data_IF_885423102283
#
_entry.id   IF_885423102283
#
_cell.length_a   1.000
_cell.length_b   1.000
_cell.length_c   1.000
_cell.angle_alpha   90.00
_cell.angle_beta   90.00
_cell.angle_gamma   90.00
#
_symmetry.space_group_name_H-M   'P 1'
#
loop_
_entity.id
_entity.type
_entity.pdbx_description
1 polymer ?
#
# COMPACT_ATOMS: atom_id res chain seq x y z
N UNK A 1 -42.92 25.05 -72.81
CA UNK A 1 -41.78 23.86 -72.12
C UNK A 1 -40.96 24.63 -71.49
N UNK A 2 -41.23 25.57 -70.08
CA UNK A 2 -39.69 26.45 -69.50
C UNK A 2 -39.44 25.20 -68.08
N UNK A 3 -37.83 25.21 -67.85
CA UNK A 3 -37.59 24.39 -67.21
C UNK A 3 -37.50 25.28 -65.84
N UNK A 4 -37.91 24.33 -64.78
CA UNK A 4 -38.03 24.85 -63.39
C UNK A 4 -36.36 25.07 -62.65
N UNK A 5 -36.14 26.19 -62.45
CA UNK A 5 -34.89 26.60 -61.45
C UNK A 5 -35.14 25.62 -60.28
N UNK A 6 -34.53 24.61 -59.69
CA UNK A 6 -34.12 23.96 -58.17
C UNK A 6 -32.79 24.93 -58.18
N UNK A 7 -33.52 25.75 -56.62
CA UNK A 7 -32.66 26.36 -55.94
C UNK A 7 -31.90 25.67 -54.48
N UNK A 8 -30.67 25.10 -55.41
CA UNK A 8 -30.24 24.33 -53.81
C UNK A 8 -29.77 25.56 -52.84
N UNK A 9 -30.20 25.45 -51.42
CA UNK A 9 -29.99 25.87 -50.23
C UNK A 9 -28.83 24.99 -49.49
N UNK A 10 -27.69 25.46 -50.09
CA UNK A 10 -26.35 24.91 -49.17
C UNK A 10 -26.64 25.41 -47.52
N UNK A 11 -26.91 24.54 -46.37
CA UNK A 11 -26.88 24.60 -45.55
C UNK A 11 -25.30 24.87 -44.59
N UNK A 12 -24.61 25.44 -44.25
CA UNK A 12 -23.58 25.62 -44.00
C UNK A 12 -23.83 25.55 -42.40
N UNK A 13 -23.18 23.91 -42.09
CA UNK A 13 -23.32 23.91 -40.61
C UNK A 13 -21.63 24.43 -40.16
N UNK A 14 -21.63 25.42 -39.77
CA UNK A 14 -20.65 25.91 -38.95
C UNK A 14 -20.75 25.18 -37.07
N UNK A 15 -19.75 24.43 -37.20
CA UNK A 15 -19.27 23.16 -35.92
C UNK A 15 -18.62 24.30 -35.24
N UNK A 16 -19.23 25.02 -34.81
CA UNK A 16 -18.32 26.14 -33.44
C UNK A 16 -17.82 24.75 -32.69
N UNK A 17 -16.62 24.39 -32.25
CA UNK A 17 -15.99 23.61 -31.71
C UNK A 17 -15.93 24.95 -30.35
N UNK A 18 -16.95 24.47 -29.17
CA UNK A 18 -16.83 25.44 -28.11
C UNK A 18 -16.00 24.13 -27.22
N UNK A 19 -14.16 24.88 -27.56
CA UNK A 19 -13.44 24.53 -26.40
C UNK A 19 -13.70 24.78 -25.13
N UNK A 20 -14.69 23.96 -24.41
CA UNK A 20 -14.96 24.01 -22.80
C UNK A 20 -13.22 23.70 -22.30
N UNK A 21 -12.63 24.84 -22.58
CA UNK A 21 -10.98 24.61 -21.26
C UNK A 21 -12.00 24.40 -20.01
N UNK A 22 -12.35 23.11 -19.66
CA UNK A 22 -13.04 22.90 -18.24
C UNK A 22 -11.32 23.28 -17.62
N UNK A 23 -10.94 24.05 -17.00
CA UNK A 23 -9.84 24.62 -15.87
C UNK A 23 -10.35 23.11 -14.81
N UNK A 24 -10.05 22.32 -15.27
CA UNK A 24 -9.47 21.43 -13.96
C UNK A 24 -8.84 21.82 -12.75
N UNK A 25 -9.48 22.39 -11.80
CA UNK A 25 -8.33 23.17 -10.82
C UNK A 25 -7.70 21.74 -10.42
N UNK A 26 -6.60 21.39 -10.29
CA UNK A 26 -5.74 20.82 -9.40
C UNK A 26 -6.13 20.24 -8.13
N UNK A 27 -6.38 19.72 -7.87
CA UNK A 27 -6.78 18.90 -6.31
C UNK A 27 -5.85 19.63 -5.33
N UNK A 28 -6.19 20.32 -4.71
CA UNK A 28 -5.40 21.01 -3.49
C UNK A 28 -5.49 20.26 -2.22
N UNK A 29 -4.26 19.34 -1.66
CA UNK A 29 -4.41 18.82 -0.34
C UNK A 29 -5.66 19.25 0.89
N UNK A 30 -6.21 19.18 1.33
CA UNK A 30 -6.81 19.08 2.67
C UNK A 30 -5.82 19.51 3.97
N UNK A 31 -5.45 20.41 4.20
CA UNK A 31 -4.66 20.59 5.67
C UNK A 31 -5.06 21.07 6.60
N UNK A 32 -4.62 20.58 7.85
CA UNK A 32 -4.66 20.90 9.26
C UNK A 32 -3.52 21.20 9.77
N UNK A 33 -3.77 21.82 10.71
CA UNK A 33 -2.61 22.30 12.08
C UNK A 33 -3.19 22.19 13.22
N UNK A 34 -2.51 21.58 13.85
CA UNK A 34 -2.80 20.78 15.30
C UNK A 34 -1.46 21.38 16.32
N UNK A 35 -1.97 20.94 17.74
CA UNK A 35 -1.08 20.70 18.82
C UNK A 35 0.12 19.99 18.59
N UNK A 36 1.46 20.23 18.39
CA UNK A 36 1.92 18.94 18.66
C UNK A 36 2.16 18.38 19.69
N UNK A 37 2.19 16.86 19.81
CA UNK A 37 2.65 15.90 20.63
C UNK A 37 3.32 14.82 20.68
N UNK A 38 3.74 13.71 21.40
CA UNK A 38 4.62 12.36 21.30
C UNK A 38 3.53 11.01 21.96
N UNK A 39 3.24 10.68 20.77
CA UNK A 39 2.71 9.38 21.04
C UNK A 39 2.95 8.77 21.89
N UNK A 40 2.02 8.25 23.07
CA UNK A 40 2.51 7.44 24.24
C UNK A 40 1.50 6.47 24.04
N UNK A 41 1.60 4.88 23.93
CA UNK A 41 0.59 3.66 24.32
C UNK A 41 1.84 2.85 24.75
N UNK A 42 1.28 1.81 25.68
CA UNK A 42 2.36 1.25 25.77
C UNK A 42 2.36 -0.50 25.32
N UNK A 43 3.58 -0.90 24.95
CA UNK A 43 3.53 -2.17 24.10
C UNK A 43 3.14 -3.23 24.75
N UNK A 44 2.45 -3.68 24.14
CA UNK A 44 2.09 -5.13 24.52
C UNK A 44 3.01 -5.83 25.13
N UNK A 45 2.67 -6.75 25.74
CA UNK A 45 3.62 -7.53 26.57
C UNK A 45 4.46 -8.86 26.03
N UNK A 46 3.61 -9.20 24.93
CA UNK A 46 3.77 -10.28 24.45
C UNK A 46 4.57 -10.28 23.05
N UNK A 47 5.10 -8.66 23.23
CA UNK A 47 5.81 -8.57 21.87
C UNK A 47 7.18 -8.56 22.03
N UNK A 48 7.47 -9.30 20.96
CA UNK A 48 9.06 -9.91 20.64
C UNK A 48 9.83 -9.04 20.44
N UNK A 49 10.09 -7.80 20.19
CA UNK A 49 10.71 -6.92 19.69
C UNK A 49 11.39 -5.79 20.88
N UNK A 50 12.48 -5.83 21.31
CA UNK A 50 13.07 -4.89 22.06
C UNK A 50 12.92 -3.32 21.47
N UNK A 51 13.16 -2.66 22.37
CA UNK A 51 13.27 -1.19 22.54
C UNK A 51 14.20 -0.59 21.68
N UNK A 52 14.57 0.31 20.90
CA UNK A 52 15.03 0.65 20.37
C UNK A 52 16.03 1.50 21.09
N UNK A 53 17.17 1.39 21.42
CA UNK A 53 18.08 2.28 22.26
C UNK A 53 18.27 3.78 21.90
N UNK A 54 18.10 4.04 20.57
CA UNK A 54 18.24 5.13 19.33
C UNK A 54 17.16 5.68 19.36
N UNK A 55 16.37 4.90 18.49
CA UNK A 55 15.02 5.32 18.59
C UNK A 55 13.78 5.28 19.33
N UNK A 56 13.78 6.22 20.55
CA UNK A 56 12.91 6.03 21.37
C UNK A 56 11.02 6.66 21.23
N UNK A 57 11.03 6.68 20.07
CA UNK A 57 10.09 7.12 19.75
C UNK A 57 9.60 8.02 18.91
N UNK A 58 8.03 8.73 18.39
CA UNK A 58 8.14 9.77 17.32
C UNK A 58 6.84 10.63 17.58
N UNK A 59 7.29 11.94 17.63
CA UNK A 59 6.75 12.97 17.65
C UNK A 59 5.83 13.40 16.96
N UNK A 60 4.50 13.83 16.90
CA UNK A 60 3.27 14.76 15.76
C UNK A 60 3.99 15.79 16.22
N UNK A 61 4.50 16.61 14.78
CA UNK A 61 4.77 17.84 14.56
C UNK A 61 3.45 18.77 13.98
N UNK A 62 1.79 18.27 14.48
CA UNK A 62 1.19 19.17 14.40
C UNK A 62 0.44 19.85 12.84
N UNK A 63 1.35 19.17 11.56
CA UNK A 63 0.96 19.19 10.32
C UNK A 63 0.55 17.70 10.18
N UNK A 64 -0.94 18.43 9.32
CA UNK A 64 -1.71 17.47 8.29
C UNK A 64 -1.76 17.85 7.32
N UNK A 65 -1.75 17.05 5.48
CA UNK A 65 -2.11 17.28 4.58
C UNK A 65 -2.66 16.01 3.83
N UNK A 66 -3.76 16.08 2.97
CA UNK A 66 -4.10 14.68 2.07
C UNK A 66 -5.17 15.37 1.24
N UNK A 67 -6.06 14.13 0.90
CA UNK A 67 -6.92 13.71 0.01
C UNK A 67 -8.39 13.07 0.12
N UNK A 68 -9.31 12.83 0.39
CA UNK A 68 -10.76 12.22 1.19
C UNK A 68 -11.20 11.38 -0.36
N UNK A 69 -9.90 10.83 -0.72
CA UNK A 69 -10.58 9.39 -1.98
C UNK A 69 -9.74 8.17 -1.61
N UNK A 70 -10.13 7.15 -1.40
CA UNK A 70 -9.25 5.94 -1.63
C UNK A 70 -8.25 5.73 -0.74
N UNK A 71 -8.06 4.41 -0.72
CA UNK A 71 -7.04 3.77 0.18
C UNK A 71 -5.55 2.83 -0.61
N UNK A 72 -5.23 2.11 0.47
CA UNK A 72 -4.00 1.38 -0.72
C UNK A 72 -2.73 2.16 -1.32
N UNK A 73 -2.45 3.45 -0.30
CA UNK A 73 -1.73 4.10 -0.87
C UNK A 73 0.20 3.85 -0.58
N UNK A 74 0.51 3.54 -2.03
CA UNK A 74 1.94 2.74 -1.94
C UNK A 74 2.79 3.65 -2.74
N UNK A 75 3.13 4.89 -2.56
CA UNK A 75 4.25 5.90 -3.43
C UNK A 75 5.70 5.28 -3.69
N UNK A 76 6.00 4.98 -5.07
CA UNK A 76 7.58 5.13 -5.64
C UNK A 76 7.59 6.13 -6.19
N UNK A 77 8.76 6.35 -5.66
CA UNK A 77 9.58 7.46 -6.30
C UNK A 77 10.61 7.39 -7.40
N UNK A 78 10.13 8.20 -8.25
CA UNK A 78 10.58 8.04 -9.80
C UNK A 78 11.29 9.03 -10.49
N UNK A 79 11.98 8.33 -11.21
CA UNK A 79 13.56 9.44 -11.79
C UNK A 79 12.52 10.99 -12.45
N UNK A 80 11.92 11.05 -12.53
CA UNK A 80 10.88 12.32 -12.97
C UNK A 80 10.29 13.19 -11.86
N UNK A 81 10.89 12.75 -10.62
CA UNK A 81 10.69 13.22 -9.46
C UNK A 81 8.73 13.42 -8.96
N UNK A 82 8.23 12.21 -9.70
CA UNK A 82 7.02 12.28 -9.68
C UNK A 82 6.47 10.71 -8.27
N UNK A 83 5.86 10.95 -7.45
CA UNK A 83 5.29 9.99 -7.10
C UNK A 83 4.14 9.02 -7.60
N UNK A 84 4.46 7.55 -7.95
CA UNK A 84 3.35 6.98 -8.35
C UNK A 84 2.88 5.89 -7.61
N UNK A 85 1.50 5.77 -7.16
CA UNK A 85 0.87 4.98 -6.25
C UNK A 85 -0.22 4.34 -6.78
N UNK A 86 -0.50 3.00 -6.24
CA UNK A 86 -1.42 2.50 -6.75
C UNK A 86 -2.50 3.17 -5.54
N UNK A 87 -3.99 3.09 -5.83
CA UNK A 87 -4.89 3.04 -5.05
C UNK A 87 -6.56 2.35 -4.69
N UNK A 88 -7.20 2.26 -4.62
CA UNK A 88 -8.34 1.49 -4.40
C UNK A 88 -9.47 2.42 -3.77
N UNK A 89 -10.60 1.48 -3.73
CA UNK A 89 -12.00 1.53 -2.85
C UNK A 89 -12.81 3.43 -2.52
N UNK A 90 -12.68 3.71 -3.59
CA UNK A 90 -13.05 4.92 -2.94
C UNK A 90 -13.46 6.30 -4.79
N UNK A 91 -13.78 7.19 -4.90
CA UNK A 91 -13.71 8.16 -5.73
C UNK A 91 -12.41 8.75 -6.12
N UNK A 92 -12.06 9.60 -7.12
CA UNK A 92 -11.32 10.28 -7.03
C UNK A 92 -11.60 11.54 -8.42
N UNK A 93 -11.38 12.92 -8.49
CA UNK A 93 -11.56 13.71 -9.80
C UNK A 93 -10.43 13.96 -10.12
N UNK A 94 -10.28 13.12 -11.66
CA UNK A 94 -9.09 13.43 -12.70
C UNK A 94 -9.06 14.88 -12.83
N UNK A 95 -7.67 14.93 -13.38
CA UNK A 95 -7.43 16.30 -14.17
C UNK A 95 -8.22 16.48 -15.04
N UNK A 96 -9.10 15.85 -15.81
CA UNK A 96 -9.46 15.73 -17.15
C UNK A 96 -11.62 15.99 -16.52
N UNK A 97 -11.67 16.16 -14.79
CA UNK A 97 -12.57 16.58 -14.53
C UNK A 97 -13.81 15.36 -14.56
N UNK A 98 -12.84 14.13 -14.58
CA UNK A 98 -13.37 12.32 -14.78
C UNK A 98 -13.80 12.18 -12.82
N UNK A 99 -14.90 11.58 -13.11
CA UNK A 99 -15.23 11.10 -11.79
C UNK A 99 -15.01 9.60 -11.69
N UNK A 100 -14.06 8.75 -10.66
CA UNK A 100 -14.11 7.48 -11.07
C UNK A 100 -14.59 6.78 -9.53
N UNK A 101 -15.04 5.48 -9.20
CA UNK A 101 -15.21 4.53 -8.70
C UNK A 101 -14.10 3.67 -8.65
N UNK A 102 -13.25 3.49 -8.35
CA UNK A 102 -12.19 2.39 -8.09
C UNK A 102 -12.61 1.51 -6.61
N UNK A 103 -13.33 0.31 -6.75
CA UNK A 103 -13.51 -0.37 -5.94
C UNK A 103 -12.91 -2.28 -5.96
N UNK A 104 -12.16 -2.50 -5.61
CA UNK A 104 -11.85 -3.61 -5.35
C UNK A 104 -12.71 -4.70 -5.31
N UNK A 105 -13.84 -4.48 -4.96
CA UNK A 105 -14.94 -5.65 -4.63
C UNK A 105 -16.57 -5.18 -5.21
N UNK A 106 -16.56 -4.93 -6.36
CA UNK A 106 -18.03 -4.69 -6.84
C UNK A 106 -18.62 -5.74 -7.80
N UNK A 107 -18.75 -7.27 -7.15
CA UNK A 107 -19.64 -7.87 -7.18
C UNK A 107 -18.25 -8.80 -7.85
N UNK A 108 -18.76 -10.36 -8.37
CA UNK A 108 -17.34 -11.49 -8.78
C UNK A 108 -16.79 -11.05 -9.98
N UNK A 109 -17.22 -10.35 -10.79
CA UNK A 109 -16.80 -10.31 -12.00
C UNK A 109 -15.47 -9.27 -12.71
N UNK A 110 -15.79 -7.90 -11.86
CA UNK A 110 -15.36 -6.97 -12.02
C UNK A 110 -14.96 -5.56 -10.99
N UNK A 111 -13.73 -6.08 -10.46
CA UNK A 111 -13.13 -5.43 -9.23
C UNK A 111 -11.98 -4.72 -10.24
N UNK A 112 -12.02 -3.14 -9.40
CA UNK A 112 -11.16 -2.05 -10.11
C UNK A 112 -10.05 -2.20 -9.11
N UNK A 113 -8.86 -1.65 -9.76
CA UNK A 113 -7.28 -0.61 -8.94
C UNK A 113 -7.95 0.59 -9.56
N UNK A 114 -6.70 1.54 -8.91
CA UNK A 114 -6.91 2.53 -9.74
C UNK A 114 -5.12 3.27 -9.62
N UNK A 115 -4.71 3.65 -11.15
CA UNK A 115 -3.35 4.35 -10.49
C UNK A 115 -3.21 5.60 -10.82
N UNK A 116 -2.63 5.89 -9.87
CA UNK A 116 -2.66 7.58 -9.22
C UNK A 116 -0.69 8.02 -9.24
N UNK A 117 -0.92 9.22 -9.59
CA UNK A 117 -0.34 10.26 -8.72
C UNK A 117 0.45 11.28 -8.20
N UNK A 118 1.23 11.52 -7.28
CA UNK A 118 1.45 12.76 -6.68
C UNK A 118 2.89 13.34 -6.66
N UNK A 119 2.33 15.08 -7.32
CA UNK A 119 3.14 15.96 -7.71
C UNK A 119 3.48 16.64 -6.40
N UNK A 120 4.92 17.09 -6.93
CA UNK A 120 5.31 18.26 -5.47
C UNK A 120 5.94 17.96 -4.83
N UNK A 121 6.89 18.79 -4.25
CA UNK A 121 8.19 18.59 -3.20
C UNK A 121 7.61 18.96 -1.82
N UNK A 122 6.72 19.54 -1.54
CA UNK A 122 5.68 20.19 -0.14
C UNK A 122 4.87 19.35 0.14
N UNK A 123 4.85 18.30 1.03
CA UNK A 123 2.94 17.64 0.94
C UNK A 123 1.78 18.65 1.54
N UNK A 124 2.36 19.99 2.24
CA UNK A 124 1.25 20.88 2.39
C UNK A 124 0.50 21.80 1.07
N UNK A 125 1.43 21.32 -0.41
CA UNK A 125 0.97 22.01 -1.35
C UNK A 125 1.11 20.80 -2.65
N UNK A 126 1.63 19.49 -2.53
CA UNK A 126 1.38 18.94 -3.37
C UNK A 126 -0.30 18.27 -4.32
N UNK A 127 -0.27 18.42 -5.37
CA UNK A 127 -1.00 17.91 -6.20
C UNK A 127 -1.31 16.16 -6.16
N UNK A 128 -2.91 15.35 -6.40
CA UNK A 128 -2.82 14.00 -6.30
C UNK A 128 -4.11 13.95 -7.38
N UNK A 129 -3.51 12.57 -8.45
CA UNK A 129 -4.66 12.31 -9.65
C UNK A 129 -4.80 11.13 -9.75
N UNK A 130 -5.81 10.82 -10.41
CA UNK A 130 -5.93 9.46 -10.98
C UNK A 130 -5.11 9.23 -12.04
N UNK A 131 -4.84 8.49 -12.62
CA UNK A 131 -4.47 8.15 -14.23
C UNK A 131 -5.41 7.52 -14.95
N UNK A 132 -6.52 6.76 -13.97
CA UNK A 132 -7.15 5.73 -14.58
C UNK A 132 -7.63 4.60 -13.70
N UNK A 133 -8.12 3.35 -13.80
CA UNK A 133 -8.61 2.27 -13.76
C UNK A 133 -7.61 1.29 -14.19
N UNK A 134 -7.51 0.27 -13.71
CA UNK A 134 -7.68 -1.58 -13.59
C UNK A 134 -8.92 -2.09 -13.33
N UNK A 135 -9.64 -2.60 -14.46
CA UNK A 135 -11.06 -3.77 -14.15
C UNK A 135 -10.39 -5.09 -14.41
N UNK A 136 -9.68 -5.93 -13.43
CA UNK A 136 -9.21 -7.25 -13.80
C UNK A 136 -10.83 -8.90 -12.90
N UNK A 137 -10.83 -9.27 -13.39
CA UNK A 137 -11.87 -10.44 -12.74
C UNK A 137 -11.48 -10.96 -11.60
N UNK A 138 -11.91 -11.57 -10.35
CA UNK A 138 -11.56 -11.51 -9.53
C UNK A 138 -11.72 -13.05 -9.00
N UNK A 139 -12.85 -13.50 -9.72
CA UNK A 139 -13.10 -15.24 -9.79
C UNK A 139 -12.64 -16.04 -9.30
N UNK A 140 -12.35 -16.85 -8.72
CA UNK A 140 -13.59 -17.34 -7.94
C UNK A 140 -13.26 -16.85 -6.09
N UNK A 141 -12.12 -15.34 -6.35
CA UNK A 141 -11.98 -14.62 -4.94
C UNK A 141 -12.88 -13.31 -4.46
N UNK A 142 -12.46 -12.81 -3.88
CA UNK A 142 -13.67 -11.78 -3.60
C UNK A 142 -13.09 -10.52 -3.61
N UNK A 143 -12.09 -10.09 -4.84
CA UNK A 143 -11.65 -8.62 -5.02
C UNK A 143 -10.29 -9.12 -5.44
N UNK A 144 -9.65 -8.02 -6.01
CA UNK A 144 -8.39 -7.81 -7.12
C UNK A 144 -8.23 -6.45 -6.35
N UNK A 145 -7.35 -6.22 -5.18
CA UNK A 145 -6.74 -5.43 -4.78
C UNK A 145 -5.28 -4.88 -5.12
N UNK A 146 -4.99 -3.61 -5.26
CA UNK A 146 -3.17 -3.63 -5.53
C UNK A 146 -2.44 -3.72 -4.50
N UNK A 147 -1.44 -3.91 -4.87
CA UNK A 147 -0.20 -3.90 -3.49
C UNK A 147 1.09 -3.48 -4.36
N UNK A 148 2.21 -4.19 -3.69
CA UNK A 148 3.27 -4.08 -4.10
C UNK A 148 3.80 -2.68 -5.80
N UNK A 149 3.82 -1.42 -5.72
CA UNK A 149 4.36 -0.90 -6.64
C UNK A 149 6.03 -0.05 -6.44
N UNK A 150 6.33 -0.10 -7.64
CA UNK A 150 7.43 -0.15 -7.94
C UNK A 150 7.84 0.94 -9.38
N UNK A 151 7.86 2.33 -9.54
CA UNK A 151 8.76 2.73 -11.14
C UNK A 151 10.48 2.73 -10.84
N UNK A 152 10.38 1.99 -11.82
CA UNK A 152 12.46 2.07 -12.21
C UNK A 152 12.47 2.07 -13.20
N UNK A 153 13.60 3.40 -13.81
CA UNK A 153 14.30 3.13 -14.88
C UNK A 153 13.31 3.41 -15.83
N UNK A 154 11.75 4.15 -15.50
CA UNK A 154 11.23 4.68 -16.38
C UNK A 154 9.93 3.54 -16.65
N UNK A 155 10.18 1.97 -15.68
CA UNK A 155 8.69 1.24 -15.87
C UNK A 155 8.19 1.21 -14.44
N UNK A 156 6.78 1.19 -14.27
CA UNK A 156 5.94 1.12 -13.37
C UNK A 156 5.74 -0.62 -12.96
N UNK A 157 6.05 -1.22 -12.02
CA UNK A 157 5.66 -2.44 -12.08
C UNK A 157 4.51 -2.35 -11.03
N UNK A 158 3.19 -3.05 -11.29
CA UNK A 158 2.35 -3.13 -10.61
C UNK A 158 1.53 -4.15 -9.98
N UNK A 159 1.83 -4.32 -8.71
CA UNK A 159 1.18 -5.38 -8.35
C UNK A 159 -0.21 -5.59 -8.00
N UNK A 160 -0.78 -7.17 -8.27
CA UNK A 160 -2.29 -7.07 -7.57
C UNK A 160 -2.23 -8.46 -6.81
N UNK A 161 -3.24 -8.56 -5.69
CA UNK A 161 -3.65 -9.76 -5.11
C UNK A 161 -4.90 -9.59 -4.68
N UNK A 162 -5.78 -11.07 -4.55
CA UNK A 162 -6.89 -11.47 -3.71
C UNK A 162 -6.95 -11.56 -2.69
N UNK A 163 -8.58 -11.52 -2.22
CA UNK A 163 -8.42 -12.16 -1.12
C UNK A 163 -9.29 -13.20 -1.18
N UNK A 164 -9.29 -14.04 -0.46
CA UNK A 164 -10.51 -15.48 -0.14
C UNK A 164 -11.76 -15.31 0.17
N UNK A 165 -12.44 -15.72 0.11
CA UNK A 165 -14.10 -15.84 0.85
C UNK A 165 -13.71 -16.55 2.23
N UNK A 166 -13.96 -15.98 3.08
CA UNK A 166 -13.98 -16.59 4.48
C UNK A 166 -15.81 -16.45 4.64
N UNK A 167 -15.78 -17.75 6.05
CA UNK A 167 -17.24 -17.67 6.32
C UNK A 167 -17.87 -16.98 7.32
N UNK A 168 -18.86 -16.43 7.79
CA UNK A 168 -18.85 -15.56 8.55
C UNK A 168 -18.33 -16.45 9.93
N UNK A 169 -18.34 -15.69 11.15
CA UNK A 169 -17.35 -15.61 12.37
C UNK A 169 -17.71 -14.64 13.25
N UNK A 170 -17.46 -14.63 14.37
CA UNK A 170 -17.37 -13.79 15.42
C UNK A 170 -15.70 -13.22 15.32
N UNK A 171 -15.82 -11.85 15.36
CA UNK A 171 -14.63 -11.35 15.39
C UNK A 171 -14.74 -9.90 16.58
N UNK A 172 -14.37 -10.08 17.82
CA UNK A 172 -14.46 -9.24 18.70
C UNK A 172 -16.34 -9.17 18.99
N UNK A 173 -16.52 -8.14 18.90
CA UNK A 173 -17.62 -7.75 18.93
C UNK A 173 -18.65 -7.42 17.72
N UNK A 174 -17.95 -7.89 16.70
CA UNK A 174 -18.85 -8.25 15.32
C UNK A 174 -19.13 -9.24 15.01
N UNK A 175 -20.20 -9.59 14.30
CA UNK A 175 -20.27 -11.01 13.02
C UNK A 175 -20.20 -10.79 11.87
N UNK A 176 -19.08 -11.26 11.40
CA UNK A 176 -18.63 -10.58 10.00
C UNK A 176 -18.01 -12.65 9.14
N UNK A 177 -18.13 -12.21 7.93
CA UNK A 177 -17.12 -12.75 6.86
C UNK A 177 -15.94 -12.00 6.35
N UNK A 178 -14.96 -11.81 7.23
CA UNK A 178 -14.05 -11.22 6.98
C UNK A 178 -12.98 -12.24 5.89
N UNK A 179 -12.79 -11.38 4.96
CA UNK A 179 -11.86 -12.43 3.67
C UNK A 179 -10.23 -12.16 4.33
N UNK A 180 -9.98 -13.58 3.74
CA UNK A 180 -8.49 -13.76 4.30
C UNK A 180 -7.84 -13.81 3.02
N UNK A 181 -6.35 -13.78 2.88
CA UNK A 181 -5.67 -13.59 2.30
C UNK A 181 -5.67 -14.78 0.62
N UNK A 182 -5.84 -13.97 -0.08
CA UNK A 182 -6.05 -15.04 -1.25
C UNK A 182 -4.51 -14.64 -2.19
N UNK A 183 -4.01 -15.25 -3.55
CA UNK A 183 -2.92 -15.19 -4.03
C UNK A 183 -2.51 -13.82 -4.42
N UNK A 184 -1.01 -13.43 -3.97
CA UNK A 184 -0.78 -12.56 -4.99
C UNK A 184 -0.34 -12.85 -6.35
N UNK A 185 -0.87 -12.47 -7.57
CA UNK A 185 -1.26 -12.98 -8.68
C UNK A 185 -0.08 -12.51 -9.44
N UNK A 186 0.60 -11.75 -9.12
CA UNK A 186 1.69 -10.98 -9.98
C UNK A 186 1.93 -9.66 -10.49
N UNK A 187 2.46 -8.93 -11.43
CA UNK A 187 2.83 -7.60 -11.68
C UNK A 187 2.02 -7.27 -13.51
N UNK A 188 1.12 -6.27 -13.47
CA UNK A 188 0.96 -5.97 -14.45
C UNK A 188 2.75 -4.43 -14.97
N UNK A 189 2.98 -4.17 -16.42
CA UNK A 189 3.86 -3.22 -16.00
C UNK A 189 3.26 -2.41 -16.83
N UNK A 190 3.85 -0.82 -16.77
CA UNK A 190 3.86 0.55 -17.55
C UNK A 190 5.28 0.96 -18.39
N UNK A 191 5.24 0.98 -19.67
CA UNK A 191 6.82 1.69 -19.93
C UNK A 191 6.22 2.94 -20.38
N UNK A 192 5.52 4.04 -19.69
CA UNK A 192 4.81 5.26 -20.41
C UNK A 192 4.32 5.88 -19.14
N UNK A 193 4.87 5.46 -17.71
CA UNK A 193 4.62 5.99 -16.43
C UNK A 193 3.06 5.69 -16.23
N UNK A 194 2.43 4.89 -16.90
CA UNK A 194 0.84 4.21 -16.39
C UNK A 194 -0.43 4.70 -17.19
N UNK A 195 0.73 5.25 -18.38
CA UNK A 195 -0.88 5.55 -19.46
C UNK A 195 -1.04 4.35 -20.31
N UNK A 196 -0.11 3.51 -20.68
CA UNK A 196 -0.49 1.91 -21.44
C UNK A 196 0.17 1.11 -20.22
N UNK A 197 -0.70 -0.14 -20.59
CA UNK A 197 -0.01 -1.28 -19.52
C UNK A 197 0.06 -2.67 -20.37
N UNK A 198 0.85 -3.67 -19.81
CA UNK A 198 0.70 -5.04 -20.43
C UNK A 198 0.75 -5.52 -18.89
N UNK A 199 -0.31 -6.91 -19.68
CA UNK A 199 -0.70 -7.90 -18.59
C UNK A 199 0.81 -9.12 -18.19
N UNK A 200 1.26 -9.09 -16.90
CA UNK A 200 1.42 -10.83 -16.81
C UNK A 200 0.49 -11.80 -16.79
N UNK A 201 1.53 -13.07 -17.64
CA UNK A 201 0.78 -14.15 -17.96
C UNK A 201 -0.13 -15.00 -16.60
N UNK A 202 0.25 -14.17 -15.68
CA UNK A 202 -0.44 -15.27 -13.79
C UNK A 202 -1.87 -14.56 -13.95
N UNK A 203 -2.97 -16.05 -13.47
CA UNK A 203 -4.24 -15.49 -13.18
C UNK A 203 -4.22 -15.82 -11.54
N UNK A 204 -5.53 -15.59 -11.30
CA UNK A 204 -5.96 -15.90 -9.76
C UNK A 204 -5.50 -17.32 -9.29
N UNK A 205 -5.90 -18.04 -10.17
CA UNK A 205 -5.95 -19.63 -10.44
C UNK A 205 -4.45 -20.33 -10.81
N UNK A 206 -3.76 -19.21 -11.06
CA UNK A 206 -2.23 -19.21 -11.92
C UNK A 206 -1.48 -18.52 -10.94
N UNK A 207 -1.25 -18.06 -9.77
CA UNK A 207 -0.75 -17.10 -9.24
C UNK A 207 1.04 -17.29 -9.53
N UNK A 208 1.93 -16.01 -9.44
CA UNK A 208 3.25 -15.79 -9.62
C UNK A 208 3.97 -16.96 -8.27
N UNK A 209 3.99 -17.14 -7.24
CA UNK A 209 4.17 -18.05 -6.39
C UNK A 209 3.53 -19.79 -6.35
N UNK A 210 2.23 -19.60 -6.91
CA UNK A 210 1.67 -21.00 -6.62
C UNK A 210 1.00 -21.13 -5.56
N UNK A 211 0.72 -19.92 -4.44
CA UNK A 211 -0.36 -19.93 -3.22
C UNK A 211 -1.70 -19.53 -3.69
N UNK A 212 -2.53 -20.29 -3.18
CA UNK A 212 -4.10 -19.93 -4.04
C UNK A 212 -4.24 -19.11 -2.83
N UNK A 213 -4.49 -19.71 -1.29
CA UNK A 213 -5.59 -19.20 -0.35
C UNK A 213 -6.74 -19.65 -0.27
N UNK A 214 -7.27 -21.05 -1.23
CA UNK A 214 -8.20 -21.77 -1.47
C UNK A 214 -8.44 -22.73 -0.13
N UNK A 215 -9.58 -22.83 0.24
CA UNK A 215 -9.86 -23.58 1.18
C UNK A 215 -8.85 -23.84 2.52
N UNK A 216 -9.33 -22.53 2.82
CA UNK A 216 -8.33 -22.28 3.87
C UNK A 216 -6.31 -22.38 4.30
N UNK A 217 -6.22 -22.86 3.42
CA UNK A 217 -4.35 -22.61 3.07
C UNK A 217 -4.24 -21.36 3.09
N UNK A 218 -3.42 -20.63 4.24
CA UNK A 218 -2.39 -19.55 4.74
C UNK A 218 -1.32 -18.94 3.33
N UNK A 219 -1.72 -18.58 2.65
CA UNK A 219 -0.65 -17.44 1.54
C UNK A 219 0.71 -17.08 2.60
N UNK A 220 1.78 -17.27 2.13
CA UNK A 220 2.90 -16.28 2.93
C UNK A 220 3.52 -15.36 2.52
N UNK A 221 3.14 -15.10 1.01
CA UNK A 221 3.17 -13.78 0.34
C UNK A 221 1.61 -13.35 -0.14
N UNK A 222 1.15 -12.73 0.43
CA UNK A 222 -0.52 -12.62 0.24
C UNK A 222 -1.00 -11.18 -0.37
N UNK A 223 0.31 -9.32 0.10
CA UNK A 223 -0.16 -8.98 -0.40
C UNK A 223 1.86 -8.08 0.13
N UNK A 224 2.78 -8.53 -1.29
CA UNK A 224 3.89 -7.98 -1.05
C UNK A 224 3.99 -6.65 -1.80
N UNK A 225 5.24 -5.73 0.14
CA UNK A 225 5.15 -4.39 -1.10
C UNK A 225 6.72 -4.33 -1.19
N UNK A 226 6.94 -3.60 -2.14
CA UNK A 226 8.89 -3.13 -2.08
C UNK A 226 9.18 -2.30 -1.16
N UNK A 227 10.14 -2.20 -0.53
CA UNK A 227 11.07 -1.49 -0.33
C UNK A 227 11.27 -0.37 -0.78
N UNK A 228 10.99 0.83 0.01
CA UNK A 228 11.14 2.01 -0.89
C UNK A 228 12.88 2.94 0.02
N UNK A 229 13.61 2.50 -1.31
CA UNK A 229 15.25 2.62 -1.72
C UNK A 229 15.45 3.83 -1.80
N UNK A 230 14.69 4.86 -1.57
CA UNK A 230 14.73 6.40 -2.48
C UNK A 230 14.72 6.51 -3.85
N UNK A 231 14.45 7.84 -4.48
CA UNK A 231 14.45 8.05 -5.99
C UNK A 231 15.32 7.24 -7.01
N UNK A 232 13.98 6.08 -7.72
CA UNK A 232 14.34 5.26 -8.50
C UNK A 232 15.37 4.19 -8.14
N UNK A 233 14.99 3.87 -7.20
CA UNK A 233 16.05 2.72 -6.13
C UNK A 233 17.22 3.00 -5.91
N UNK A 234 18.08 4.35 -5.91
CA UNK A 234 19.39 4.88 -5.52
C UNK A 234 20.18 4.08 -4.06
N UNK A 235 19.30 4.02 -3.54
CA UNK A 235 19.67 3.16 -2.51
C UNK A 235 19.96 1.60 -2.18
N UNK A 236 19.48 0.91 -3.20
CA UNK A 236 19.31 -0.55 -3.48
C UNK A 236 20.69 -0.93 -3.10
N UNK A 237 20.65 -2.08 -2.04
CA UNK A 237 22.53 -2.33 -1.62
C UNK A 237 23.24 -3.53 -2.81
N UNK A 238 22.24 -3.74 -3.47
CA UNK A 238 22.75 -4.54 -4.65
C UNK A 238 21.96 -4.25 -6.47
N UNK A 239 21.08 -3.51 -5.98
CA UNK A 239 20.72 -2.78 -7.64
C UNK A 239 19.23 -3.95 -7.33
N UNK A 240 19.07 -4.85 -6.64
CA UNK A 240 17.52 -5.86 -6.92
C UNK A 240 16.47 -4.60 -6.37
N UNK A 241 15.23 -5.46 -6.17
CA UNK A 241 14.20 -4.61 -5.74
C UNK A 241 13.97 -5.34 -4.86
N UNK A 242 13.82 -5.10 -3.48
CA UNK A 242 12.89 -5.94 -2.04
C UNK A 242 11.78 -5.70 -2.27
N UNK A 243 11.44 -7.12 -1.45
CA UNK A 243 9.47 -7.15 -0.88
C UNK A 243 9.61 -7.46 0.14
N UNK A 244 8.54 -6.76 1.21
CA UNK A 244 8.18 -7.84 2.30
C UNK A 244 6.37 -7.97 1.98
N UNK A 245 5.93 -8.74 2.62
CA UNK A 245 4.96 -9.72 2.96
C UNK A 245 4.46 -9.92 4.29
N UNK A 246 3.53 -9.84 4.57
CA UNK A 246 2.83 -10.36 5.83
C UNK A 246 2.21 -12.24 5.52
N UNK A 247 1.84 -12.81 5.85
CA UNK A 247 1.56 -14.39 6.18
C UNK A 247 1.24 -14.83 7.27
N UNK A 248 0.70 -15.94 6.52
CA UNK A 248 0.67 -17.36 7.91
C UNK A 248 1.55 -18.62 7.38
N UNK A 249 2.05 -19.45 7.92
CA UNK A 249 2.31 -20.70 7.58
C UNK A 249 1.24 -21.99 7.59
N UNK A 250 0.60 -21.85 8.72
CA UNK A 250 -0.75 -22.11 9.46
C UNK A 250 -1.87 -22.00 9.82
N UNK A 251 -3.34 -22.35 9.12
CA UNK A 251 -4.38 -21.31 9.94
C UNK A 251 -4.55 -21.41 11.30
N UNK A 252 -5.27 -20.35 11.46
CA UNK A 252 -5.76 -19.88 13.18
C UNK A 252 -6.36 -19.50 13.04
N UNK A 253 -7.71 -20.14 13.37
CA UNK A 253 -9.37 -19.80 13.49
C UNK A 253 -9.93 -19.45 14.40
N UNK A 254 -9.26 -19.42 15.63
CA UNK A 254 -9.64 -19.34 17.60
C UNK A 254 -9.64 -17.83 17.65
N UNK A 255 -9.02 -16.60 16.94
CA UNK A 255 -9.17 -15.32 17.07
C UNK A 255 -9.64 -14.68 16.63
N UNK A 256 -9.86 -12.99 17.09
CA UNK A 256 -10.08 -11.82 16.28
C UNK A 256 -10.75 -11.96 14.79
N UNK A 257 -9.33 -12.51 14.12
CA UNK A 257 -9.58 -12.11 12.71
C UNK A 257 -8.91 -13.79 12.36
N UNK A 258 -8.84 -14.27 11.09
CA UNK A 258 -7.88 -15.18 10.37
C UNK A 258 -6.87 -14.70 10.06
N UNK A 259 -5.70 -15.37 11.42
CA UNK A 259 -4.46 -15.17 10.92
C UNK A 259 -3.81 -14.68 9.95
N UNK A 260 -4.31 -15.01 8.53
CA UNK A 260 -3.86 -14.43 7.44
C UNK A 260 -4.93 -13.72 6.53
N UNK A 261 -5.11 -12.68 7.07
CA UNK A 261 -5.75 -11.77 6.20
C UNK A 261 -5.36 -10.03 5.76
N UNK A 262 -5.73 -9.01 4.83
CA UNK A 262 -5.56 -8.08 5.09
C UNK A 262 -4.74 -7.42 5.78
N UNK A 263 -4.92 -7.76 6.96
CA UNK A 263 -4.51 -6.75 8.27
C UNK A 263 -4.15 -7.62 9.32
N UNK A 264 -4.17 -8.56 9.20
CA UNK A 264 -3.40 -9.68 10.18
C UNK A 264 -2.82 -10.52 9.33
N UNK A 265 -1.74 -10.99 10.11
CA UNK A 265 -0.64 -12.20 9.77
C UNK A 265 0.42 -12.56 11.01
N UNK A 266 0.94 -13.82 10.82
CA UNK A 266 1.86 -14.27 12.06
C UNK A 266 3.04 -13.62 11.36
N UNK A 267 3.42 -13.97 10.43
CA UNK A 267 4.78 -13.54 9.96
C UNK A 267 5.02 -12.64 8.56
N UNK A 268 6.26 -11.99 8.35
CA UNK A 268 6.72 -11.17 7.82
C UNK A 268 8.05 -12.10 6.67
N UNK A 269 7.63 -11.95 5.84
CA UNK A 269 8.35 -12.74 4.55
C UNK A 269 9.04 -11.90 3.92
N UNK A 270 10.40 -11.96 3.27
CA UNK A 270 10.93 -10.93 2.46
C UNK A 270 11.97 -12.19 1.25
N UNK A 271 11.42 -11.27 0.31
CA UNK A 271 11.93 -11.75 -1.11
C UNK A 271 12.76 -10.79 -1.95
N UNK A 272 13.46 -10.99 -3.17
CA UNK A 272 14.43 -10.30 -3.93
C UNK A 272 13.99 -10.84 -5.33
N UNK A 273 14.10 -9.59 -5.78
CA UNK A 273 14.19 -9.79 -7.50
C UNK A 273 14.84 -8.69 -8.33
N UNK A 274 15.60 -8.94 -9.57
CA UNK A 274 16.40 -7.68 -10.26
C UNK A 274 15.20 -7.47 -10.88
N UNK A 275 14.87 -6.06 -10.83
CA UNK A 275 13.49 -5.80 -11.42
C UNK A 275 13.68 -5.26 -12.99
N UNK A 276 13.65 -6.13 -13.84
CA UNK A 276 13.15 -6.56 -15.36
C UNK A 276 11.57 -6.75 -15.75
N UNK A 277 11.07 -6.31 -17.04
CA UNK A 277 10.08 -6.95 -17.32
C UNK A 277 10.23 -8.61 -17.76
N UNK A 278 11.22 -8.98 -17.70
CA UNK A 278 11.63 -10.42 -18.25
C UNK A 278 11.75 -10.93 -16.92
N UNK A 279 12.10 -10.09 -15.49
CA UNK A 279 12.17 -11.15 -14.68
C UNK A 279 10.87 -10.98 -13.60
N UNK A 280 10.37 -9.60 -13.62
CA UNK A 280 9.46 -9.58 -12.28
C UNK A 280 8.06 -10.48 -12.40
N UNK A 281 7.90 -11.48 -13.29
CA UNK A 281 6.65 -12.23 -13.13
C UNK A 281 7.44 -13.59 -13.77
N UNK A 282 8.67 -13.99 -13.07
CA UNK A 282 8.93 -15.81 -13.46
C UNK A 282 9.52 -15.70 -11.92
N UNK A 283 8.77 -16.75 -11.55
CA UNK A 283 9.17 -17.23 -9.94
C UNK A 283 10.77 -17.75 -10.03
N UNK A 284 11.13 -17.81 -10.84
CA UNK A 284 12.73 -18.75 -10.76
C UNK A 284 13.75 -17.41 -10.86
N UNK A 285 13.59 -16.39 -10.73
CA UNK A 285 14.33 -14.90 -10.76
C UNK A 285 14.24 -14.69 -9.77
N UNK A 286 13.81 -14.74 -8.34
CA UNK A 286 13.40 -14.64 -7.44
C UNK A 286 14.25 -15.06 -6.33
N UNK A 287 14.48 -14.52 -5.34
CA UNK A 287 15.35 -15.09 -4.60
C UNK A 287 14.76 -14.61 -3.45
N UNK A 288 14.50 -15.64 -2.17
CA UNK A 288 13.81 -15.74 -0.98
C UNK A 288 14.83 -16.07 0.41
N UNK A 289 14.43 -14.87 0.90
CA UNK A 289 15.05 -15.22 2.42
C UNK A 289 14.74 -16.66 3.05
N UNK A 290 15.94 -17.26 3.38
CA UNK A 290 16.05 -18.63 4.15
C UNK A 290 16.39 -18.96 5.65
N UNK A 291 16.24 -17.15 6.66
CA UNK A 291 17.15 -17.10 7.53
C UNK A 291 18.40 -17.21 7.73
N UNK A 292 19.22 -17.00 8.77
CA UNK A 292 20.89 -16.60 8.83
C UNK A 292 21.74 -17.95 8.75
N UNK A 293 22.37 -17.63 8.24
CA UNK A 293 24.16 -18.57 8.61
C UNK A 293 24.34 -18.91 9.86
N UNK A 294 24.85 -20.32 10.34
CA UNK A 294 26.09 -20.04 12.09
C UNK A 294 26.56 -18.95 12.37
N UNK A 295 26.89 -18.37 11.13
CA UNK A 295 27.95 -16.37 11.40
C UNK A 295 27.34 -15.52 11.53
N UNK A 296 25.28 -15.61 11.01
CA UNK A 296 24.85 -14.70 11.03
C UNK A 296 24.51 -13.64 9.62
N UNK A 297 24.99 -14.28 8.65
CA UNK A 297 24.81 -13.67 7.17
C UNK A 297 23.64 -14.40 6.71
N UNK A 298 22.85 -13.69 5.68
CA UNK A 298 21.27 -14.14 5.35
C UNK A 298 21.71 -14.96 4.17
N UNK A 299 20.37 -15.87 4.27
CA UNK A 299 21.43 -17.08 3.25
C UNK A 299 19.63 -16.83 2.70
N UNK A 300 20.02 -16.68 1.17
CA UNK A 300 18.85 -16.87 0.14
C UNK A 300 18.59 -18.18 -0.76
N UNK A 301 17.81 -18.22 -1.24
CA UNK A 301 17.38 -19.48 -2.10
C UNK A 301 16.32 -19.29 -3.43
N UNK A 302 16.12 -19.87 -4.42
CA UNK A 302 15.70 -19.83 -5.06
C UNK A 302 14.36 -20.70 -5.08
N UNK A 303 14.14 -21.86 -4.05
CA UNK A 303 13.22 -22.33 -3.90
C UNK A 303 11.93 -21.63 -2.80
N UNK A 304 11.09 -21.32 -3.43
CA UNK A 304 10.11 -20.71 -2.38
C UNK A 304 9.59 -21.61 -1.75
N UNK A 305 9.82 -22.97 -1.22
CA UNK A 305 9.36 -24.00 -0.21
C UNK A 305 10.26 -23.84 0.98
N UNK A 306 11.60 -23.35 0.87
CA UNK A 306 12.66 -22.87 1.79
C UNK A 306 12.64 -21.50 2.27
N UNK A 307 11.59 -20.64 1.89
CA UNK A 307 11.35 -19.36 2.53
C UNK A 307 11.17 -19.62 3.71
N UNK A 308 11.91 -18.77 4.57
CA UNK A 308 11.14 -18.37 5.91
C UNK A 308 11.07 -17.29 6.59
N UNK A 309 10.40 -16.99 7.75
CA UNK A 309 9.89 -15.33 8.00
C UNK A 309 11.06 -14.91 8.14
N UNK A 310 10.92 -13.90 7.93
CA UNK A 310 11.69 -12.83 8.61
C UNK A 310 11.80 -12.54 9.86
N UNK A 311 10.48 -12.18 10.66
CA UNK A 311 9.90 -11.59 11.80
C UNK A 311 8.75 -12.34 11.89
N UNK A 312 8.37 -12.50 12.88
CA UNK A 312 7.37 -13.63 13.70
C UNK A 312 6.46 -12.80 15.03
N UNK A 313 5.53 -12.35 15.05
CA UNK A 313 4.43 -12.16 15.94
C UNK A 313 3.13 -12.57 15.55
N UNK A 314 2.80 -13.95 16.05
CA UNK A 314 1.30 -14.20 16.05
C UNK A 314 -0.17 -12.99 16.30
N UNK A 315 -0.34 -13.40 15.13
CA UNK A 315 -1.90 -12.61 15.05
C UNK A 315 -1.67 -10.90 14.80
N UNK A 316 -0.46 -10.76 14.70
CA UNK A 316 -0.33 -9.50 14.87
C UNK A 316 0.78 -8.50 13.76
N UNK A 317 0.96 -9.58 12.56
CA UNK A 317 1.95 -8.51 11.25
C UNK A 317 0.72 -8.81 10.35
N UNK A 318 0.36 -7.72 10.04
CA UNK A 318 -0.34 -7.36 8.59
C UNK A 318 0.03 -5.77 8.06
N UNK A 319 -0.08 -5.79 6.59
CA UNK A 319 -0.17 -4.22 5.82
C UNK A 319 1.56 -4.11 6.14
N UNK A 320 2.33 -4.57 5.95
CA UNK A 320 3.87 -4.19 6.24
C UNK A 320 4.76 -3.73 5.18
N UNK A 321 5.08 -2.32 5.49
CA UNK A 321 5.82 -1.89 4.66
C UNK A 321 7.45 -1.14 5.04
N UNK A 322 8.26 -1.10 4.24
CA UNK A 322 9.73 -0.79 4.67
C UNK A 322 9.98 0.62 3.69
N UNK A 323 10.75 1.57 4.47
CA UNK A 323 11.38 2.69 3.56
C UNK A 323 12.96 2.73 4.33
N UNK A 324 13.90 2.89 3.17
CA UNK A 324 15.33 3.17 4.23
C UNK A 324 15.18 4.74 4.18
N UNK A 325 15.79 5.31 4.83
CA UNK A 325 16.17 6.65 5.82
C UNK A 325 17.47 6.47 5.24
N UNK A 326 18.05 7.31 4.25
CA UNK A 326 19.32 7.06 3.71
C UNK A 326 20.05 7.49 4.63
N UNK A 327 19.80 9.06 5.02
CA UNK A 327 20.40 10.05 6.00
C UNK A 327 20.98 9.60 7.31
N UNK A 328 19.80 8.62 7.73
CA UNK A 328 19.95 8.20 9.28
C UNK A 328 20.45 6.28 9.35
N UNK A 329 20.49 5.94 7.91
CA UNK A 329 21.11 4.65 7.41
C UNK A 329 20.17 3.29 8.23
N UNK A 330 19.15 4.23 8.43
CA UNK A 330 18.17 2.85 9.12
C UNK A 330 17.11 2.27 8.02
N UNK A 331 16.47 1.44 8.11
CA UNK A 331 15.66 0.89 7.79
C UNK A 331 14.32 0.79 8.91
N UNK A 332 13.21 1.04 8.31
CA UNK A 332 11.95 2.04 8.99
C UNK A 332 10.97 0.57 8.26
N UNK A 333 10.25 -0.16 9.21
CA UNK A 333 9.11 -0.94 9.35
C UNK A 333 7.79 -0.30 9.89
N UNK A 334 6.89 -0.70 8.75
CA UNK A 334 5.56 0.00 9.27
C UNK A 334 4.67 -1.20 9.38
N UNK A 335 3.84 -1.84 10.26
CA UNK A 335 3.11 -2.61 10.64
C UNK A 335 2.13 -2.22 11.09
N UNK A 336 0.85 -2.63 10.52
CA UNK A 336 -0.64 -2.59 11.07
C UNK A 336 -1.14 -4.39 11.89
N UNK A 337 -1.64 -4.17 13.37
CA UNK A 337 -2.56 -5.06 13.87
C UNK A 337 -4.08 -4.82 13.67
N UNK A 338 -4.40 -5.09 12.64
CA UNK A 338 -5.83 -5.20 12.81
C UNK A 338 -7.34 -5.21 14.06
N UNK A 339 -6.09 -5.72 15.48
CA UNK A 339 -6.90 -5.48 16.45
C UNK A 339 -8.18 -7.14 16.88
N UNK A 340 -8.69 -6.74 17.75
CA UNK A 340 -9.75 -7.48 18.00
C UNK A 340 -11.17 -7.69 17.54
N UNK A 341 -11.57 -6.20 16.93
CA UNK A 341 -13.05 -5.45 16.62
C UNK A 341 -13.06 -5.10 15.43
N UNK A 342 -12.29 -5.09 14.86
CA UNK A 342 -12.12 -4.44 12.98
C UNK A 342 -12.35 -2.94 13.31
N UNK A 343 -12.92 -2.43 14.77
CA UNK A 343 -13.10 -1.09 14.72
C UNK A 343 -12.08 -0.21 15.20
N UNK A 344 -10.89 -0.72 15.66
CA UNK A 344 -9.86 -0.52 15.94
C UNK A 344 -8.14 -0.86 15.54
N UNK A 345 -7.60 -0.56 14.42
CA UNK A 345 -6.16 -1.15 14.17
C UNK A 345 -5.12 -0.29 15.22
N UNK A 346 -4.33 -1.07 15.38
CA UNK A 346 -2.92 -0.67 16.06
C UNK A 346 -2.02 -0.46 14.85
N UNK A 347 -0.94 0.47 14.70
CA UNK A 347 0.49 0.20 14.58
C UNK A 347 1.25 0.65 15.16
N UNK A 348 2.48 -0.18 14.72
CA UNK A 348 3.99 0.15 15.12
C UNK A 348 5.02 -0.35 14.33
N UNK A 349 5.99 0.67 14.41
CA UNK A 349 6.97 1.07 13.69
C UNK A 349 8.61 0.23 14.49
N UNK A 350 8.80 -0.42 13.93
CA UNK A 350 10.17 -0.90 14.05
C UNK A 350 11.24 -0.23 13.09
N UNK A 351 12.77 -0.52 13.79
CA UNK A 351 14.00 0.53 13.24
C UNK A 351 15.22 -1.24 12.87
N UNK A 352 15.57 -1.06 11.82
CA UNK A 352 16.88 -1.92 11.49
C UNK A 352 18.30 -1.81 11.01
N UNK A 353 19.33 -1.35 11.24
CA UNK A 353 20.29 -1.16 10.53
C UNK A 353 20.60 -2.16 9.11
N UNK A 354 19.97 -3.00 9.25
CA UNK A 354 19.82 -3.63 7.98
C UNK A 354 19.06 -4.71 7.80
N UNK A 355 18.31 -4.88 6.14
CA UNK A 355 17.01 -5.41 6.14
C UNK A 355 16.99 -6.87 6.80
N UNK A 356 18.06 -7.16 7.07
CA UNK A 356 18.02 -8.91 7.32
C UNK A 356 18.78 -8.93 8.58
N UNK A 357 19.09 -7.87 9.49
CA UNK A 357 19.57 -7.76 11.00
C UNK A 357 18.04 -7.98 11.62
N UNK A 358 18.74 -7.12 13.09
CA UNK A 358 17.63 -7.49 14.36
C UNK A 358 17.02 -6.17 14.29
N UNK A 359 15.58 -6.39 14.34
CA UNK A 359 14.64 -5.38 14.11
C UNK A 359 14.39 -4.77 16.02
N UNK A 360 13.99 -3.60 16.03
CA UNK A 360 13.23 -3.01 17.31
C UNK A 360 12.54 -2.03 17.47
N UNK A 361 11.60 -2.38 18.34
CA UNK A 361 10.74 -1.73 18.37
C UNK A 361 11.26 -0.11 18.41
N UNK A 362 10.04 0.84 17.47
CA UNK A 362 10.70 2.56 17.76
C UNK A 362 9.31 3.03 18.72
N UNK A 363 8.40 2.76 18.41
CA UNK A 363 6.84 3.00 18.81
C UNK A 363 5.67 2.04 18.77
N UNK A 364 4.73 1.96 19.19
CA UNK A 364 3.76 0.95 19.49
C UNK A 364 2.63 2.03 19.40
N UNK A 365 1.46 2.27 18.44
CA UNK A 365 0.48 3.21 18.05
C UNK A 365 -0.78 2.39 18.32
N UNK A 366 -1.26 2.04 19.52
CA UNK A 366 -2.50 2.03 19.96
C UNK A 366 -3.67 2.72 19.34
N UNK A 367 -4.58 1.86 18.48
CA UNK A 367 -5.78 2.63 17.88
C UNK A 367 -5.42 3.84 17.07
N UNK A 368 -3.99 3.84 16.35
CA UNK A 368 -4.01 4.88 15.66
C UNK A 368 -4.46 5.48 14.80
N UNK A 369 -5.26 6.31 14.06
CA UNK A 369 -6.11 7.11 13.06
C UNK A 369 -7.32 6.43 13.58
N UNK A 370 -7.56 5.74 14.56
CA UNK A 370 -8.54 4.91 15.04
C UNK A 370 -8.64 3.50 14.64
N UNK A 371 -8.54 3.72 12.83
CA UNK A 371 -8.34 2.72 11.81
C UNK A 371 -7.24 2.85 11.07
N UNK A 372 -6.20 3.32 11.27
CA UNK A 372 -4.56 3.21 10.53
C UNK A 372 -4.50 2.07 9.58
N UNK A 373 -4.47 2.29 8.33
CA UNK A 373 -3.32 0.72 7.45
C UNK A 373 -3.07 1.10 6.67
N UNK A 374 -2.08 0.68 5.96
CA UNK A 374 -1.57 0.94 4.79
C UNK A 374 -0.04 2.24 5.08
N UNK A 375 0.24 1.97 6.41
CA UNK A 375 0.87 2.81 6.97
C UNK A 375 2.66 2.67 6.35
N UNK A 376 2.67 4.10 5.71
CA UNK A 376 4.06 4.10 5.24
C UNK A 376 5.10 5.48 5.19
N UNK A 377 6.46 5.43 4.75
CA UNK A 377 7.10 6.78 4.69
C UNK A 377 7.53 7.14 3.60
N UNK A 378 7.34 7.80 2.80
CA UNK A 378 7.08 7.52 1.63
C UNK A 378 8.75 8.33 1.60
N UNK A 379 9.89 8.00 1.03
CA UNK A 379 10.93 8.35 0.72
C UNK A 379 11.29 9.56 0.75
N UNK A 380 10.37 10.38 -0.49
CA UNK A 380 10.61 11.24 -0.82
C UNK A 380 10.49 12.66 -0.14
N UNK A 381 9.69 12.09 1.05
CA UNK A 381 9.34 13.25 2.18
C UNK A 381 9.69 13.10 4.05
N UNK A 382 11.04 12.55 3.75
CA UNK A 382 11.92 12.09 4.96
C UNK A 382 13.05 13.49 4.38
N UNK A 383 13.50 13.97 5.69
CA UNK A 383 14.15 15.27 5.17
C UNK A 383 15.38 15.20 5.40
N UNK A 384 16.28 15.82 5.11
CA UNK A 384 17.67 16.02 4.52
C UNK A 384 18.60 15.01 5.26
N UNK A 385 18.02 15.41 6.74
CA UNK A 385 18.92 14.74 8.35
C UNK A 385 18.22 13.09 8.37
N UNK A 386 17.31 12.82 7.38
CA UNK A 386 16.35 12.07 7.83
C UNK A 386 15.58 12.36 9.45
N UNK A 387 15.65 12.77 10.12
CA UNK A 387 15.40 12.96 11.33
C UNK A 387 13.38 13.47 11.06
N UNK A 388 13.17 14.24 10.48
CA UNK A 388 12.12 14.89 10.40
C UNK A 388 11.05 13.64 8.61
N UNK A 389 9.90 12.80 8.80
CA UNK A 389 9.44 12.81 7.97
C UNK A 389 7.63 12.80 7.45
N UNK A 390 7.04 12.59 7.15
CA UNK A 390 5.53 12.55 6.48
C UNK A 390 5.29 11.09 6.43
N UNK A 391 4.56 10.50 7.88
CA UNK A 391 3.59 9.14 7.87
C UNK A 391 2.62 9.44 7.07
N UNK A 392 2.86 8.30 5.83
CA UNK A 392 1.63 8.32 5.15
C UNK A 392 0.69 7.28 5.25
N UNK A 393 -0.61 6.86 5.39
CA UNK A 393 -1.51 5.99 5.93
C UNK A 393 -2.96 6.41 4.96
N UNK A 394 -3.85 5.72 5.30
CA UNK A 394 -5.30 5.74 5.62
C UNK A 394 -6.12 4.89 6.48
N UNK A 395 -6.95 5.82 6.79
CA UNK A 395 -8.08 5.81 8.33
C UNK A 395 -9.56 5.53 8.20
N UNK A 396 -9.68 5.17 8.87
CA UNK A 396 -11.54 5.39 9.81
C UNK A 396 -12.34 4.76 8.28
N UNK A 397 -11.60 3.81 7.61
CA UNK A 397 -12.68 2.69 6.48
C UNK A 397 -13.97 2.12 6.78
N UNK A 398 -14.60 2.56 8.10
CA UNK A 398 -15.99 2.23 8.14
C UNK A 398 -16.15 2.89 9.39
N UNK A 399 -16.25 4.23 9.73
CA UNK A 399 -16.67 4.91 10.57
C UNK A 399 -17.45 4.76 11.85
N UNK A 400 -18.68 4.27 10.74
CA UNK A 400 -20.16 3.79 12.07
C UNK A 400 -20.48 2.83 12.19
N UNK A 401 -19.26 1.48 11.96
CA UNK A 401 -19.72 0.04 12.67
C UNK A 401 -20.23 -0.03 13.68
N UNK A 402 -21.35 -0.61 13.91
CA UNK A 402 -22.14 -0.48 15.37
C UNK A 402 -22.37 0.63 16.16
N UNK A 403 -22.53 1.83 15.06
CA UNK A 403 -22.82 3.20 15.97
C UNK A 403 -21.38 3.25 16.64
N UNK A 404 -20.56 3.06 16.69
CA UNK A 404 -19.36 3.36 17.48
C UNK A 404 -18.61 4.51 16.62
N UNK A 405 -18.97 5.87 17.22
CA UNK A 405 -18.13 7.57 16.70
C UNK A 405 -16.34 6.87 17.06
N UNK A 406 -15.71 6.90 15.91
CA UNK A 406 -14.33 7.11 15.78
C UNK A 406 -14.02 8.75 15.82
N UNK A 407 -12.96 8.48 16.63
CA UNK A 407 -12.80 9.91 16.95
C UNK A 407 -11.54 9.82 15.94
N UNK A 408 -11.06 11.02 15.86
CA UNK A 408 -9.63 11.12 14.75
C UNK A 408 -8.64 11.04 15.43
N UNK A 409 -7.44 10.44 15.49
CA UNK A 409 -6.31 10.49 16.29
C UNK A 409 -4.79 10.08 15.16
N UNK A 410 -4.22 10.59 15.40
CA UNK A 410 -3.95 12.08 15.45
C UNK A 410 -4.86 12.42 14.77
N UNK A 411 -5.23 14.21 14.73
CA UNK A 411 -6.11 15.35 14.71
C UNK A 411 -5.97 14.88 12.73
N UNK A 412 -6.80 14.75 12.45
CA UNK A 412 -7.45 15.49 10.42
C UNK A 412 -7.38 13.48 9.98
N UNK A 413 -6.98 12.70 10.90
CA UNK A 413 -6.83 11.13 10.28
C UNK A 413 -8.30 10.53 9.51
N UNK A 414 -8.46 10.33 8.19
CA UNK A 414 -9.74 10.23 7.34
C UNK A 414 -9.45 9.18 6.53
N UNK A 415 -10.48 8.71 5.91
CA UNK A 415 -10.37 7.50 4.69
C UNK A 415 -9.81 8.66 3.97
N UNK A 416 -8.47 7.99 3.20
CA UNK A 416 -7.83 8.66 1.53
C UNK A 416 -6.50 8.37 2.11
N UNK A 417 -6.15 9.51 1.44
CA UNK A 417 -4.67 9.75 1.22
C UNK A 417 -4.09 10.89 2.77
N UNK A 418 -3.73 10.11 3.70
CA UNK A 418 -3.38 11.11 4.68
C UNK A 418 -1.76 10.96 5.14
N UNK A 419 -1.86 12.13 5.00
CA UNK A 419 0.13 12.47 5.64
C UNK A 419 -0.04 13.72 7.17
N UNK A 420 0.99 12.69 7.82
CA UNK A 420 1.09 13.24 9.25
C UNK A 420 2.44 13.68 9.43
N UNK A 421 2.88 15.07 9.56
CA UNK A 421 4.63 15.30 9.76
C UNK A 421 4.61 14.92 11.38
N UNK A 422 5.56 14.06 11.36
CA UNK A 422 6.64 13.25 12.19
C UNK A 422 7.96 13.75 12.56
N UNK A 423 8.51 13.60 13.93
CA UNK A 423 9.91 13.49 14.46
C UNK A 423 9.95 12.24 14.61
N UNK A 424 11.30 11.82 14.47
CA UNK A 424 11.88 10.19 15.25
C UNK A 424 12.40 11.23 16.38
N UNK A 425 12.36 10.39 17.69
CA UNK A 425 12.73 11.21 18.93
C UNK A 425 14.02 10.18 18.96
N UNK A 426 15.39 10.43 18.77
CA UNK A 426 16.76 10.14 18.78
C UNK A 426 17.28 10.79 20.32
N UNK A 427 17.86 9.67 20.27
CA UNK A 427 18.81 9.67 21.38
C UNK A 427 20.46 9.80 21.44
#
# INVERSE_FOLDING_TARGET
MKPKNRLLISVLVIFICLNVHSQSGLLKPDTLSFKPFIWKSEIPLDCPFKQSREFVGIGFLGLKSGFHYGDTWYPSWASNDTLYSPWTDGTSSRLDGYKEIAASYEGPMHNTTAQGIVVGDDPLTITAYSLGLYTAPSSPYQGRYPCGSLIYNGIWYYGTYCLGPAPEAQYGDQIINWPWMGPFVGFRYSKDYGHTWSEGPQTPERPLFGETGINGYPVKIGSPHFIDFGKNMQYSPDGKAYLVAHGADTSDTKWRFWNDSWITGDQIYLLRVTPTVENINDPSKYEFFAGNDNKGNPVWTNDFKKIKPLLEWNNNMGCVTVTYNAPLKKYLMCITDGGNTCSKMNTYILESDSITGKWKIVTYMKEFGEQAYFVNFPSKFISKDGKTAWLLYSGNFAPDWNGVKIKSNPPGSHYGFVLQKIEFLIH
#
